data_IF_435524650502
#
_entry.id   IF_435524650502
#
_cell.length_a   1.000
_cell.length_b   1.000
_cell.length_c   1.000
_cell.angle_alpha   90.00
_cell.angle_beta   90.00
_cell.angle_gamma   90.00
#
_symmetry.space_group_name_H-M   'P 1'
#
loop_
_entity.id
_entity.type
_entity.pdbx_description
1 polymer ?
#
# COMPACT_ATOMS: atom_id res chain seq x y z
N UNK A 1 19.88 -26.99 -25.50
CA UNK A 1 19.61 -25.51 -25.40
C UNK A 1 18.68 -25.09 -24.39
N UNK A 2 18.73 -24.98 -22.98
CA UNK A 2 17.92 -24.91 -22.10
C UNK A 2 17.34 -23.77 -22.08
N UNK A 3 15.57 -23.42 -22.25
CA UNK A 3 15.34 -21.45 -22.37
C UNK A 3 15.27 -21.37 -20.57
N UNK A 4 16.09 -20.64 -20.45
CA UNK A 4 15.71 -19.94 -19.11
C UNK A 4 14.01 -19.15 -19.14
N UNK A 5 13.69 -19.70 -18.30
CA UNK A 5 11.77 -18.51 -18.84
C UNK A 5 12.56 -17.18 -18.17
N UNK A 6 12.28 -16.10 -18.84
CA UNK A 6 12.47 -14.65 -18.57
C UNK A 6 11.59 -14.64 -16.97
N UNK A 7 12.73 -14.68 -16.23
CA UNK A 7 11.77 -14.58 -15.08
C UNK A 7 11.40 -12.61 -14.56
N UNK A 8 9.93 -12.52 -14.33
CA UNK A 8 9.48 -10.75 -14.40
C UNK A 8 10.80 -9.95 -13.94
N UNK A 9 10.78 -9.08 -14.93
CA UNK A 9 11.69 -8.46 -14.60
C UNK A 9 10.97 -6.97 -13.92
N UNK A 10 10.64 -7.09 -12.35
CA UNK A 10 10.52 -6.77 -11.44
C UNK A 10 11.31 -5.41 -11.59
N UNK A 11 10.57 -4.67 -11.73
CA UNK A 11 10.78 -3.27 -12.01
C UNK A 11 11.63 -2.44 -11.35
N UNK A 12 12.45 -1.29 -11.84
CA UNK A 12 13.95 -0.71 -10.74
C UNK A 12 13.43 -0.95 -9.50
N UNK A 13 14.10 -1.39 -8.19
CA UNK A 13 14.33 -1.18 -6.99
C UNK A 13 14.46 0.59 -6.45
N UNK A 14 13.26 0.62 -7.29
CA UNK A 14 13.69 2.67 -6.52
C UNK A 14 13.10 2.52 -4.81
N UNK A 15 14.27 2.63 -4.44
CA UNK A 15 14.89 2.24 -2.68
C UNK A 15 13.90 3.77 -2.05
N UNK A 16 13.71 4.70 -3.12
CA UNK A 16 12.67 5.35 -2.44
C UNK A 16 11.29 5.36 -2.43
N UNK A 17 10.78 5.44 -0.62
CA UNK A 17 9.56 4.89 -0.31
C UNK A 17 7.92 5.80 -1.70
N UNK A 18 7.56 5.32 -2.49
CA UNK A 18 6.09 5.54 -3.01
C UNK A 18 5.56 6.70 -2.33
N UNK A 19 4.82 8.05 -2.27
CA UNK A 19 4.20 8.77 -1.55
C UNK A 19 2.88 7.85 -0.65
N UNK A 20 2.18 6.75 -1.62
CA UNK A 20 1.40 6.19 -0.98
C UNK A 20 1.60 5.14 0.05
N UNK A 21 3.54 4.31 0.03
CA UNK A 21 3.91 3.74 1.29
C UNK A 21 4.05 4.46 2.34
N UNK A 22 4.63 5.80 1.82
CA UNK A 22 4.89 6.79 2.81
C UNK A 22 3.89 6.69 3.76
N UNK A 23 2.82 7.11 2.98
CA UNK A 23 0.93 7.22 3.64
C UNK A 23 0.49 6.43 4.47
N UNK A 24 0.73 5.48 4.26
CA UNK A 24 0.44 4.10 4.67
C UNK A 24 1.60 3.19 6.10
N UNK A 25 2.65 4.03 5.56
CA UNK A 25 3.86 3.58 7.00
C UNK A 25 3.43 4.64 8.30
N UNK A 26 3.03 6.01 7.64
CA UNK A 26 2.97 6.89 9.46
C UNK A 26 1.08 6.54 9.48
N UNK A 27 0.29 5.88 8.78
CA UNK A 27 -1.22 5.62 9.49
C UNK A 27 -1.13 4.08 10.22
N UNK A 28 -0.13 3.52 10.04
CA UNK A 28 -0.06 2.54 10.75
C UNK A 28 1.53 2.87 12.24
N UNK A 29 1.95 3.74 11.98
CA UNK A 29 3.01 4.19 13.13
C UNK A 29 1.92 5.26 13.91
N UNK A 30 0.70 5.93 13.39
CA UNK A 30 -0.31 6.57 14.19
C UNK A 30 -0.76 5.37 14.80
N UNK A 31 -1.43 4.38 14.29
CA UNK A 31 -2.57 3.20 14.77
C UNK A 31 -1.45 2.56 16.19
N UNK A 32 -0.20 2.36 15.58
CA UNK A 32 0.44 2.02 17.03
C UNK A 32 0.33 2.79 18.36
N UNK A 33 1.11 3.81 17.72
CA UNK A 33 0.99 4.80 18.81
C UNK A 33 -0.18 5.19 19.65
N UNK A 34 -1.23 5.01 19.02
CA UNK A 34 -2.33 4.68 20.05
C UNK A 34 -2.98 3.51 20.77
N UNK A 35 -1.77 2.71 20.62
CA UNK A 35 -2.13 0.94 21.27
C UNK A 35 -3.07 0.04 20.34
N UNK A 36 -3.71 0.90 18.99
CA UNK A 36 -4.59 0.27 18.43
C UNK A 36 -3.97 -1.48 17.27
N UNK A 37 -2.64 -1.17 17.23
CA UNK A 37 -1.80 -2.56 16.80
C UNK A 37 -1.18 -3.37 17.67
N UNK A 38 -2.19 -4.32 17.65
CA UNK A 38 -1.35 -5.88 18.23
C UNK A 38 -0.56 -6.34 17.14
N UNK A 39 -0.07 -7.77 18.29
CA UNK A 39 0.73 -8.96 17.02
C UNK A 39 -0.48 -9.23 16.17
N UNK A 40 -2.13 -9.44 16.33
CA UNK A 40 -2.70 -9.85 15.30
C UNK A 40 -2.90 -8.97 14.09
N UNK A 41 -2.48 -8.16 14.38
CA UNK A 41 -2.42 -6.96 13.36
C UNK A 41 -1.04 -6.85 12.56
N UNK A 42 0.31 -7.46 12.70
CA UNK A 42 0.92 -7.34 12.54
C UNK A 42 1.39 -7.74 10.83
N UNK A 43 0.52 -9.00 10.23
CA UNK A 43 0.63 -9.97 9.07
C UNK A 43 -0.32 -8.55 7.93
N UNK A 44 -1.20 -7.96 8.56
CA UNK A 44 -2.20 -7.12 7.52
C UNK A 44 -1.74 -6.15 7.43
N UNK A 45 -0.80 -5.24 8.75
CA UNK A 45 -0.22 -3.81 8.41
C UNK A 45 0.81 -3.84 7.47
N UNK A 46 1.62 -5.64 7.31
CA UNK A 46 2.70 -5.79 6.45
C UNK A 46 2.07 -5.65 4.71
N UNK A 47 0.83 -6.68 4.88
CA UNK A 47 0.26 -6.98 3.48
C UNK A 47 -0.08 -4.93 3.55
N UNK A 48 -0.48 -4.04 4.00
CA UNK A 48 -1.27 -2.97 3.45
C UNK A 48 -0.12 -2.61 2.96
N UNK A 49 1.11 -2.44 3.63
CA UNK A 49 2.52 -2.11 2.86
C UNK A 49 3.39 -2.23 1.85
N UNK A 50 2.81 -3.74 1.61
CA UNK A 50 3.15 -4.38 0.68
C UNK A 50 2.54 -3.78 -0.65
N UNK A 51 1.61 -4.21 -0.63
CA UNK A 51 -0.02 -3.62 -1.44
C UNK A 51 -0.07 -1.54 -1.32
N UNK A 52 0.67 -0.93 -0.77
CA UNK A 52 0.42 -0.01 -1.04
C UNK A 52 2.17 0.53 -1.92
N UNK A 53 3.07 -0.37 -1.83
CA UNK A 53 4.44 -0.45 -2.14
C UNK A 53 3.83 -0.24 -4.31
N UNK A 54 3.12 -1.82 -4.15
CA UNK A 54 2.87 -2.48 -5.17
C UNK A 54 1.99 -1.17 -6.26
N UNK A 55 1.39 -0.95 -5.73
CA UNK A 55 0.00 0.38 -6.14
C UNK A 55 0.96 1.55 -6.42
N UNK A 56 1.64 2.26 -5.23
CA UNK A 56 2.58 3.27 -5.65
C UNK A 56 3.38 3.24 -7.00
N UNK A 57 4.67 1.82 -7.10
CA UNK A 57 5.55 1.76 -8.40
C UNK A 57 4.60 1.12 -9.65
N UNK A 58 3.01 0.96 -9.41
CA UNK A 58 2.53 0.09 -10.22
C UNK A 58 1.78 1.79 -11.60
N UNK A 59 1.37 2.90 -10.20
CA UNK A 59 0.91 3.92 -10.91
C UNK A 59 2.18 5.14 -11.92
N UNK A 60 3.63 4.91 -11.11
CA UNK A 60 4.49 5.32 -11.63
C UNK A 60 5.09 5.15 -12.87
N UNK A 61 4.56 4.11 -12.87
CA UNK A 61 5.00 2.71 -14.07
C UNK A 61 3.56 3.21 -15.58
N UNK A 62 3.00 3.18 -14.95
CA UNK A 62 1.31 3.70 -15.56
C UNK A 62 1.07 2.08 -16.05
N UNK A 63 1.13 0.96 -14.83
CA UNK A 63 0.92 -0.55 -15.72
C UNK A 63 -0.77 -0.73 -15.18
N UNK A 64 -1.16 -1.33 -16.14
CA UNK A 64 -2.77 -1.53 -15.49
C UNK A 64 -3.18 -2.54 -14.74
N UNK A 65 -2.51 -2.84 -13.76
CA UNK A 65 -2.33 -3.81 -12.86
C UNK A 65 -3.05 -2.96 -11.66
N UNK A 66 -3.15 -1.45 -11.49
CA UNK A 66 -3.03 -0.70 -10.49
C UNK A 66 -4.48 -0.63 -9.74
N UNK A 67 -5.76 -0.69 -10.75
CA UNK A 67 -7.06 -0.73 -9.84
C UNK A 67 -7.09 -2.42 -8.88
N UNK A 68 -6.70 -3.50 -9.07
CA UNK A 68 -7.00 -4.49 -8.22
C UNK A 68 -6.16 -4.52 -7.32
N UNK A 69 -4.75 -4.22 -7.12
CA UNK A 69 -4.10 -3.58 -6.17
C UNK A 69 -4.81 -2.50 -5.10
N UNK A 70 -4.88 -1.53 -5.97
CA UNK A 70 -5.81 -0.64 -5.25
C UNK A 70 -7.03 -1.32 -4.35
N UNK A 71 -7.49 -2.01 -5.23
CA UNK A 71 -9.25 -2.49 -4.38
C UNK A 71 -8.83 -3.08 -3.12
N UNK A 72 -7.79 -4.25 -3.10
CA UNK A 72 -7.57 -4.86 -2.54
C UNK A 72 -6.43 -4.23 -1.25
N UNK A 73 -6.02 -3.18 -1.15
CA UNK A 73 -5.63 -2.57 -0.29
C UNK A 73 -6.99 -1.47 0.84
N UNK A 74 -7.60 -1.37 -0.68
CA UNK A 74 -8.76 -0.91 0.53
C UNK A 74 -9.18 -1.81 1.23
N UNK A 75 -9.91 -2.90 0.85
CA UNK A 75 -10.19 -4.07 1.94
C UNK A 75 -9.45 -4.42 2.74
N UNK A 76 -7.96 -4.79 2.72
CA UNK A 76 -6.96 -4.59 3.83
C UNK A 76 -7.28 -3.38 4.97
N UNK A 77 -7.11 -2.16 4.26
CA UNK A 77 -7.21 -1.05 5.56
C UNK A 77 -8.52 -1.20 5.89
N UNK A 78 -9.80 -1.83 5.49
CA UNK A 78 -11.13 -2.12 5.92
C UNK A 78 -11.10 -3.15 7.43
N UNK A 79 -9.87 -3.28 7.11
CA UNK A 79 -10.02 -5.26 8.16
C UNK A 79 -8.53 -4.07 9.71
N UNK A 80 -8.01 -3.33 9.04
CA UNK A 80 -7.36 -2.58 10.02
C UNK A 80 -7.83 -1.89 11.21
N UNK A 81 -7.25 -2.06 12.40
CA UNK A 81 -8.37 -1.22 13.58
C UNK A 81 -8.52 0.26 13.38
N UNK A 82 -9.80 0.61 12.56
CA UNK A 82 -10.20 2.51 12.44
C UNK A 82 -10.34 3.23 13.54
N UNK A 83 -9.19 4.29 13.90
CA UNK A 83 -9.89 5.27 14.82
C UNK A 83 -10.95 5.74 14.65
N UNK A 84 -11.95 6.47 15.74
CA UNK A 84 -12.40 7.56 15.34
C UNK A 84 -12.05 8.67 14.90
N UNK A 85 -11.35 9.03 14.34
CA UNK A 85 -10.67 10.37 14.31
C UNK A 85 -10.43 9.75 12.47
N UNK A 86 -11.02 10.61 11.92
CA UNK A 86 -11.08 10.38 10.45
C UNK A 86 -9.73 10.59 9.39
N UNK A 87 -8.62 11.79 10.02
CA UNK A 87 -8.10 12.45 9.55
C UNK A 87 -6.32 12.38 8.96
N UNK A 88 -6.40 10.99 9.30
CA UNK A 88 -4.70 9.97 8.75
C UNK A 88 -5.59 9.09 7.90
N UNK A 89 -6.69 8.53 7.97
CA UNK A 89 -7.37 7.47 6.87
C UNK A 89 -7.61 8.02 5.77
N UNK A 90 -8.21 9.28 6.32
CA UNK A 90 -8.83 10.48 4.94
C UNK A 90 -7.83 10.77 4.22
N UNK A 91 -6.49 11.47 5.03
CA UNK A 91 -5.25 11.78 3.84
C UNK A 91 -4.77 10.18 3.21
N UNK A 92 -4.64 9.11 3.47
CA UNK A 92 -4.54 7.91 2.67
C UNK A 92 -5.48 7.68 1.91
N UNK A 93 -6.87 7.45 1.79
CA UNK A 93 -7.58 7.35 1.04
C UNK A 93 -8.01 8.36 -0.65
N UNK A 94 -7.20 9.74 0.37
CA UNK A 94 -6.82 11.04 -0.83
C UNK A 94 -6.31 10.74 -1.60
N UNK A 95 -4.60 10.27 -0.99
CA UNK A 95 -3.80 9.64 -1.82
C UNK A 95 -4.01 8.76 -3.03
N UNK A 96 -4.68 7.38 -2.37
CA UNK A 96 -5.56 6.25 -3.53
C UNK A 96 -6.39 7.16 -4.40
N UNK A 97 -7.21 7.87 -4.17
CA UNK A 97 -8.09 8.07 -5.30
C UNK A 97 -7.65 9.70 -6.16
N UNK A 98 -6.21 10.13 -5.45
CA UNK A 98 -5.50 10.80 -6.47
C UNK A 98 -4.93 10.05 -7.51
N UNK A 99 -4.19 8.63 -7.34
CA UNK A 99 -3.61 7.80 -8.04
C UNK A 99 -4.71 7.48 -9.22
N UNK A 100 -5.66 7.19 -8.90
CA UNK A 100 -7.00 6.34 -10.38
C UNK A 100 -7.34 7.28 -10.79
N UNK A 101 -7.06 8.83 -10.83
CA UNK A 101 -7.96 10.07 -11.57
C UNK A 101 -6.45 10.49 -12.81
N UNK A 102 -5.75 9.81 -12.65
CA UNK A 102 -4.33 9.94 -14.06
C UNK A 102 -4.43 8.99 -14.27
#
# INVERSE_FOLDING_TARGET
>A
MSKTPQLFHIGPETDEPTPLELAAKNHLAYLKDQGLLGKQHELISQLVLDLAKAVGVGAQSAKTSTPLAAAQLLAAMERLPQMPDATTADQLQKTLKGLSTK
#
